data_IF_216896541993
#
_entry.id   IF_216896541993
#
_cell.length_a   1.000
_cell.length_b   1.000
_cell.length_c   1.000
_cell.angle_alpha   90.00
_cell.angle_beta   90.00
_cell.angle_gamma   90.00
#
_symmetry.space_group_name_H-M   'P 1'
#
loop_
_entity.id
_entity.type
_entity.pdbx_description
1 polymer ?
#
# COMPACT_ATOMS: atom_id res chain seq x y z
N UNK A 1 11.39 -61.65 30.29
CA UNK A 1 10.35 -60.74 30.72
C UNK A 1 10.10 -59.40 30.08
N UNK A 2 9.31 -59.61 29.20
CA UNK A 2 9.08 -58.41 28.45
C UNK A 2 7.50 -58.30 28.70
N UNK A 3 6.61 -57.01 28.86
CA UNK A 3 5.14 -56.41 28.78
C UNK A 3 4.95 -55.87 29.90
N UNK A 4 5.10 -54.31 29.81
CA UNK A 4 4.64 -53.50 30.57
C UNK A 4 5.01 -51.93 29.43
N UNK A 5 5.78 -51.70 28.38
CA UNK A 5 6.12 -50.42 28.10
C UNK A 5 5.02 -50.19 26.90
N UNK A 6 3.70 -50.82 26.67
CA UNK A 6 2.84 -50.39 26.17
C UNK A 6 1.80 -49.64 25.94
N UNK A 7 1.49 -49.57 27.69
CA UNK A 7 0.17 -48.73 28.36
C UNK A 7 0.42 -47.48 28.82
N UNK A 8 1.23 -47.52 28.86
CA UNK A 8 1.67 -45.95 29.12
C UNK A 8 1.75 -44.57 27.98
N UNK A 9 1.80 -45.28 26.76
CA UNK A 9 2.10 -44.73 25.32
C UNK A 9 0.17 -44.17 25.08
N UNK A 10 -0.45 -45.14 25.06
CA UNK A 10 -1.98 -44.88 24.97
C UNK A 10 -2.65 -44.53 26.44
N UNK A 11 -2.37 -44.25 27.16
CA UNK A 11 -2.71 -43.42 28.21
C UNK A 11 -2.64 -41.89 28.14
N UNK A 12 -1.12 -41.32 27.55
CA UNK A 12 -0.45 -40.31 27.39
C UNK A 12 -1.27 -39.53 25.75
N UNK A 13 -1.35 -40.61 25.08
CA UNK A 13 -2.61 -39.70 23.66
C UNK A 13 -3.61 -39.64 23.87
N UNK A 14 -4.78 -40.25 24.55
CA UNK A 14 -5.74 -40.12 25.28
C UNK A 14 -6.35 -38.88 25.61
N UNK A 15 -5.33 -38.47 26.97
CA UNK A 15 -5.03 -37.14 27.29
C UNK A 15 -5.10 -36.26 26.28
N UNK A 16 -3.96 -36.75 25.67
CA UNK A 16 -3.55 -35.17 25.09
C UNK A 16 -4.89 -34.82 23.60
N UNK A 17 -5.44 -35.78 23.23
CA UNK A 17 -6.72 -35.97 22.66
C UNK A 17 -8.46 -35.09 23.61
N UNK A 18 -8.25 -35.59 24.68
CA UNK A 18 -9.09 -35.12 25.55
C UNK A 18 -8.80 -33.62 25.76
N UNK A 19 -7.64 -33.07 25.73
CA UNK A 19 -7.37 -31.73 26.28
C UNK A 19 -7.83 -31.10 25.04
N UNK A 20 -6.98 -31.10 23.64
CA UNK A 20 -7.30 -30.65 22.20
C UNK A 20 -8.75 -30.28 22.12
N UNK A 21 -9.67 -31.45 22.55
CA UNK A 21 -11.21 -31.14 22.17
C UNK A 21 -11.76 -30.48 23.18
N UNK A 22 -11.32 -30.37 24.62
CA UNK A 22 -11.95 -29.05 25.23
C UNK A 22 -11.54 -28.00 25.02
N UNK A 23 -10.42 -27.50 24.36
CA UNK A 23 -9.79 -26.23 23.70
C UNK A 23 -10.82 -25.85 22.69
N UNK A 24 -10.78 -26.40 21.59
CA UNK A 24 -11.58 -26.06 20.40
C UNK A 24 -13.30 -25.74 20.80
N UNK A 25 -14.09 -26.70 22.18
CA UNK A 25 -14.96 -26.30 22.09
C UNK A 25 -14.82 -24.80 23.25
N UNK A 26 -14.45 -24.98 23.70
CA UNK A 26 -14.31 -23.27 24.64
C UNK A 26 -14.19 -22.42 23.41
N UNK A 27 -13.32 -22.62 22.70
CA UNK A 27 -12.70 -21.34 21.93
C UNK A 27 -14.25 -21.10 20.92
N UNK A 28 -14.49 -22.27 20.15
CA UNK A 28 -16.08 -22.22 19.69
C UNK A 28 -17.49 -21.21 19.96
N UNK A 29 -17.36 -21.62 21.49
CA UNK A 29 -18.13 -21.09 22.64
C UNK A 29 -18.10 -19.35 22.36
N UNK A 30 -16.94 -19.22 22.62
CA UNK A 30 -16.19 -17.61 23.04
C UNK A 30 -16.57 -16.53 21.97
N UNK A 31 -16.67 -17.57 20.58
CA UNK A 31 -16.80 -16.45 19.16
C UNK A 31 -17.85 -16.32 19.14
N UNK A 32 -19.02 -17.31 19.66
CA UNK A 32 -20.01 -17.32 19.23
C UNK A 32 -21.45 -16.60 20.25
N UNK A 33 -20.67 -16.22 21.26
CA UNK A 33 -21.67 -15.41 22.73
C UNK A 33 -21.28 -14.39 22.70
N UNK A 34 -20.31 -13.53 21.49
CA UNK A 34 -20.01 -12.13 21.68
C UNK A 34 -21.16 -11.27 20.82
N UNK A 35 -22.37 -11.45 21.07
CA UNK A 35 -23.69 -10.42 20.40
C UNK A 35 -23.56 -9.55 20.89
N UNK A 36 -23.03 -8.21 20.26
CA UNK A 36 -23.22 -6.48 21.02
C UNK A 36 -24.60 -6.53 20.51
N UNK A 37 -25.54 -6.41 22.05
CA UNK A 37 -26.74 -5.79 21.17
C UNK A 37 -26.31 -4.91 21.18
N UNK A 38 -26.35 -3.79 20.17
CA UNK A 38 -26.63 -2.51 19.89
C UNK A 38 -28.18 -1.90 19.87
N UNK A 39 -28.55 -1.73 20.67
CA UNK A 39 -29.78 -0.95 21.03
C UNK A 39 -29.80 0.68 20.06
N UNK A 40 -30.23 0.53 18.98
CA UNK A 40 -29.88 1.53 18.10
C UNK A 40 -31.40 2.68 18.95
N UNK A 41 -30.81 3.52 19.38
CA UNK A 41 -31.53 4.83 20.29
C UNK A 41 -32.37 5.82 19.15
N UNK A 42 -33.88 5.63 18.47
CA UNK A 42 -34.07 6.50 17.90
C UNK A 42 -33.85 8.29 18.22
N UNK A 43 -32.40 8.49 17.83
CA UNK A 43 -33.11 10.10 17.81
C UNK A 43 -33.21 10.77 16.37
N UNK A 44 -34.38 11.43 16.61
CA UNK A 44 -34.60 12.17 15.70
C UNK A 44 -34.22 13.66 15.89
N UNK A 45 -33.43 14.18 14.74
CA UNK A 45 -32.86 15.48 14.90
C UNK A 45 -33.64 15.65 13.15
N UNK A 46 -34.02 16.92 13.54
CA UNK A 46 -34.94 17.46 12.46
C UNK A 46 -33.69 17.96 10.91
N UNK A 47 -34.62 18.25 10.05
CA UNK A 47 -33.71 18.17 8.78
C UNK A 47 -33.07 18.97 8.08
N UNK A 48 -32.01 18.61 7.56
CA UNK A 48 -32.22 20.08 6.42
C UNK A 48 -30.84 18.57 5.65
N UNK A 49 -31.34 18.43 4.13
CA UNK A 49 -30.39 17.91 3.86
C UNK A 49 -29.42 18.37 3.34
N UNK A 50 -27.95 17.50 3.52
CA UNK A 50 -26.94 18.03 2.42
C UNK A 50 -27.26 17.92 1.19
N UNK A 51 -26.77 19.01 0.73
CA UNK A 51 -26.28 18.68 -1.08
C UNK A 51 -25.41 17.65 -1.09
N UNK A 52 -26.00 17.14 -1.88
CA UNK A 52 -24.84 15.80 -2.51
C UNK A 52 -24.30 17.03 -3.81
N UNK A 53 -23.22 17.95 -3.39
CA UNK A 53 -22.10 17.97 -4.22
C UNK A 53 -21.33 16.75 -4.86
N UNK A 54 -21.36 16.35 -5.60
CA UNK A 54 -20.96 15.95 -6.54
C UNK A 54 -19.77 16.54 -7.17
N UNK A 55 -18.54 16.41 -6.08
CA UNK A 55 -17.43 16.43 -6.84
C UNK A 55 -17.31 15.88 -8.31
N UNK A 56 -17.68 16.82 -9.38
CA UNK A 56 -17.33 16.80 -10.88
C UNK A 56 -16.27 16.75 -10.74
N UNK A 57 -14.98 15.85 -11.50
CA UNK A 57 -13.80 15.66 -12.08
C UNK A 57 -13.24 17.34 -12.69
N UNK A 58 -12.88 18.02 -11.95
CA UNK A 58 -12.37 19.05 -12.74
C UNK A 58 -10.89 18.66 -13.60
N UNK A 59 -11.71 17.61 -14.37
CA UNK A 59 -10.74 17.25 -15.93
C UNK A 59 -10.17 18.07 -16.75
N UNK A 60 -9.52 18.89 -15.95
CA UNK A 60 -8.28 19.93 -16.92
C UNK A 60 -7.01 19.99 -16.94
N UNK A 61 -6.49 18.68 -16.57
CA UNK A 61 -5.18 17.71 -17.08
C UNK A 61 -5.32 16.97 -17.94
N UNK A 62 -5.01 17.24 -19.27
CA UNK A 62 -5.35 16.19 -20.42
C UNK A 62 -4.26 14.94 -19.94
N UNK A 63 -4.67 13.67 -19.90
CA UNK A 63 -4.25 12.34 -19.39
C UNK A 63 -3.14 12.32 -20.46
N UNK A 64 -2.74 13.22 -21.61
CA UNK A 64 -1.91 13.26 -22.39
C UNK A 64 -0.28 13.31 -22.08
N UNK A 65 0.00 13.51 -20.82
CA UNK A 65 1.42 14.41 -20.58
C UNK A 65 1.43 14.17 -18.54
N UNK A 66 1.26 12.56 -18.76
CA UNK A 66 2.04 12.39 -17.16
C UNK A 66 3.43 12.26 -16.99
N UNK A 67 3.44 13.54 -15.94
CA UNK A 67 5.27 13.92 -15.61
C UNK A 67 5.63 13.02 -14.12
N UNK A 68 6.32 12.61 -13.82
CA UNK A 68 7.45 12.50 -12.34
C UNK A 68 7.68 13.24 -11.86
N UNK A 69 6.59 13.50 -11.00
CA UNK A 69 7.11 14.60 -9.73
C UNK A 69 7.91 14.18 -8.87
N UNK A 70 8.96 15.44 -8.56
CA UNK A 70 10.24 15.06 -8.13
C UNK A 70 10.46 15.74 -6.52
N UNK A 71 10.93 14.91 -5.30
CA UNK A 71 10.92 15.56 -4.43
C UNK A 71 11.64 16.56 -4.18
N UNK A 72 11.03 18.20 -3.47
CA UNK A 72 10.62 18.05 -2.68
C UNK A 72 8.80 18.20 -2.63
N UNK A 73 8.51 18.19 -3.73
CA UNK A 73 7.25 18.70 -3.91
C UNK A 73 5.89 18.22 -2.77
N UNK A 74 4.94 19.44 -2.25
CA UNK A 74 4.31 18.80 -1.37
C UNK A 74 3.44 17.79 -1.96
N UNK A 75 3.29 17.69 -3.56
CA UNK A 75 1.82 16.63 -3.48
C UNK A 75 2.03 15.12 -3.10
N UNK A 76 3.59 14.79 -2.98
CA UNK A 76 4.48 13.82 -2.31
C UNK A 76 4.11 13.36 -0.90
N UNK A 77 3.74 14.57 0.23
CA UNK A 77 3.30 14.85 1.23
C UNK A 77 1.50 14.15 1.49
N UNK A 78 0.96 14.94 0.45
CA UNK A 78 -0.20 14.60 0.67
C UNK A 78 -0.92 12.68 1.13
N UNK A 79 -1.82 12.45 1.86
CA UNK A 79 -2.54 11.71 1.73
C UNK A 79 -3.70 11.39 0.69
N UNK A 80 -3.10 10.59 -0.54
CA UNK A 80 -4.43 10.30 -1.25
C UNK A 80 -5.82 10.12 -1.05
N UNK A 81 -6.79 10.80 -1.82
CA UNK A 81 -8.25 10.16 -2.26
C UNK A 81 -8.63 8.63 -2.93
N UNK A 82 -9.58 8.28 -1.79
CA UNK A 82 -9.95 6.69 -2.52
C UNK A 82 -10.64 7.13 -3.67
N UNK A 83 -10.47 6.00 -4.71
CA UNK A 83 -10.89 5.97 -6.09
C UNK A 83 -12.74 5.51 -6.23
N UNK A 84 -13.67 6.15 -5.93
CA UNK A 84 -15.23 5.81 -6.40
C UNK A 84 -15.71 5.43 -7.60
N UNK A 85 -15.10 5.72 -8.51
CA UNK A 85 -15.78 5.82 -9.64
C UNK A 85 -14.82 4.36 -10.35
N UNK A 86 -14.96 3.27 -10.94
CA UNK A 86 -14.37 2.25 -11.91
C UNK A 86 -14.84 2.29 -13.52
N UNK A 87 -14.47 3.63 -14.00
CA UNK A 87 -15.07 3.80 -15.24
C UNK A 87 -13.83 3.53 -16.30
N UNK A 88 -13.94 3.97 -17.55
CA UNK A 88 -12.66 4.16 -18.38
C UNK A 88 -12.25 5.40 -18.32
N UNK A 89 -12.40 6.49 -18.06
CA UNK A 89 -11.03 7.00 -17.38
C UNK A 89 -10.60 6.40 -16.51
N UNK A 90 -10.79 5.86 -15.22
CA UNK A 90 -9.34 4.80 -14.42
C UNK A 90 -8.79 3.94 -15.34
N UNK A 91 -8.97 3.14 -15.99
CA UNK A 91 -8.25 2.55 -17.16
C UNK A 91 -7.85 3.39 -17.80
N UNK A 92 -7.95 4.19 -18.40
CA UNK A 92 -7.19 5.45 -19.66
C UNK A 92 -6.17 5.74 -18.35
N UNK A 93 -6.14 6.46 -17.04
CA UNK A 93 -5.13 6.66 -16.14
C UNK A 93 -4.13 5.51 -15.95
N UNK A 94 -4.57 4.43 -15.49
CA UNK A 94 -3.75 3.24 -15.22
C UNK A 94 -2.54 2.97 -16.29
N UNK A 95 -3.31 2.67 -17.72
CA UNK A 95 -2.26 2.61 -18.56
C UNK A 95 -1.56 3.99 -19.06
N UNK A 96 -1.56 5.25 -18.74
CA UNK A 96 -0.78 6.15 -18.75
C UNK A 96 0.12 6.24 -17.90
N UNK A 97 0.03 5.54 -16.16
CA UNK A 97 0.53 5.71 -15.05
C UNK A 97 1.77 4.58 -16.13
N UNK A 98 1.20 3.07 -16.29
CA UNK A 98 2.50 2.56 -16.71
C UNK A 98 3.43 2.60 -17.78
N UNK A 99 3.08 3.45 -18.53
CA UNK A 99 3.31 4.05 -19.70
C UNK A 99 4.86 4.89 -19.36
N UNK A 100 4.06 5.79 -18.54
CA UNK A 100 5.45 6.70 -17.65
C UNK A 100 6.51 5.72 -16.89
N UNK A 101 5.85 4.84 -15.86
CA UNK A 101 6.72 3.97 -15.43
C UNK A 101 7.65 3.39 -16.12
N UNK A 102 7.29 2.60 -17.51
CA UNK A 102 8.53 2.17 -18.46
C UNK A 102 9.36 2.78 -18.93
N UNK A 103 8.77 4.29 -19.41
CA UNK A 103 9.53 5.38 -19.84
C UNK A 103 10.66 5.92 -18.71
N UNK A 104 10.23 6.03 -17.91
CA UNK A 104 10.75 6.29 -16.63
C UNK A 104 11.76 5.10 -15.65
N UNK A 105 11.70 4.05 -16.33
CA UNK A 105 12.70 2.71 -16.20
C UNK A 105 12.26 2.49 -14.61
N UNK A 106 11.04 2.40 -14.01
CA UNK A 106 10.50 2.49 -12.73
C UNK A 106 10.12 1.00 -12.51
N UNK A 107 10.60 0.32 -11.44
CA UNK A 107 9.63 -1.11 -11.47
C UNK A 107 8.47 -0.66 -10.71
N UNK A 108 7.58 -0.08 -9.96
CA UNK A 108 6.49 0.36 -9.62
C UNK A 108 6.40 1.87 -9.66
N UNK A 109 4.77 2.39 -9.63
CA UNK A 109 4.46 3.71 -9.94
C UNK A 109 3.12 3.88 -9.02
N UNK A 110 3.37 5.06 -7.92
CA UNK A 110 1.92 5.45 -7.43
C UNK A 110 1.50 6.57 -7.81
N UNK A 111 0.30 7.15 -8.22
CA UNK A 111 -0.37 8.05 -8.30
C UNK A 111 -0.17 9.53 -8.34
N UNK A 112 0.18 9.65 -6.72
CA UNK A 112 0.93 11.42 -6.45
C UNK A 112 2.25 11.22 -7.12
N UNK A 113 3.13 10.51 -7.30
CA UNK A 113 4.28 11.02 -8.43
C UNK A 113 3.79 11.46 -9.59
N UNK A 114 2.90 10.91 -10.12
CA UNK A 114 2.40 11.67 -11.75
C UNK A 114 1.53 12.60 -11.59
N UNK A 115 1.35 13.36 -10.19
CA UNK A 115 0.81 14.77 -9.65
C UNK A 115 -1.17 14.16 -9.53
N UNK A 116 -1.40 13.13 -9.15
CA UNK A 116 -2.35 12.87 -8.91
C UNK A 116 -3.16 11.93 -7.68
N UNK A 117 -4.03 12.77 -6.81
CA UNK A 117 -4.00 12.28 -5.37
C UNK A 117 -5.09 11.31 -5.19
N UNK A 118 -4.98 10.15 -5.92
CA UNK A 118 -5.94 8.88 -6.06
C UNK A 118 -4.96 7.60 -5.50
N UNK A 119 -5.51 6.91 -4.52
CA UNK A 119 -5.52 5.37 -4.06
C UNK A 119 -4.68 4.90 -5.22
N UNK A 120 -4.15 4.45 -6.29
CA UNK A 120 -3.73 3.88 -7.20
C UNK A 120 -2.12 3.42 -7.08
N UNK A 121 -2.02 2.54 -7.90
CA UNK A 121 -0.61 1.80 -7.32
C UNK A 121 -0.70 0.54 -8.65
N UNK A 122 1.00 0.89 -9.29
CA UNK A 122 0.86 0.07 -10.59
C UNK A 122 2.20 -0.34 -10.50
N UNK A 123 2.81 -1.75 -11.12
CA UNK A 123 3.98 -2.03 -11.35
C UNK A 123 4.08 -3.37 -11.90
N UNK A 124 5.07 -3.89 -12.30
CA UNK A 124 5.57 -4.80 -13.22
C UNK A 124 7.19 -5.45 -12.94
N UNK A 125 7.37 -6.19 -11.77
CA UNK A 125 9.01 -6.52 -11.58
C UNK A 125 9.59 -7.29 -12.47
N UNK A 126 9.43 -7.47 -13.65
CA UNK A 126 10.02 -7.98 -14.91
C UNK A 126 9.68 -6.34 -15.88
N UNK A 127 10.05 -5.20 -15.55
CA UNK A 127 9.75 -4.00 -16.20
C UNK A 127 10.18 -3.86 -17.67
N UNK A 128 11.71 -4.05 -17.40
CA UNK A 128 12.67 -4.68 -18.89
C UNK A 128 11.98 -4.99 -20.12
N UNK A 129 11.16 -6.44 -19.68
CA UNK A 129 10.04 -6.90 -20.87
C UNK A 129 8.73 -6.71 -21.52
N UNK A 130 8.87 -5.05 -20.24
CA UNK A 130 7.12 -4.64 -20.63
C UNK A 130 5.94 -5.63 -21.02
N UNK A 131 5.92 -6.61 -19.88
CA UNK A 131 5.09 -8.05 -20.84
C UNK A 131 3.90 -7.23 -19.93
N UNK A 132 2.70 -7.15 -20.67
CA UNK A 132 1.57 -7.22 -19.67
C UNK A 132 0.87 -7.90 -18.60
N UNK A 133 0.72 -9.16 -18.93
CA UNK A 133 0.32 -10.73 -18.29
C UNK A 133 1.37 -10.69 -16.81
N UNK A 134 2.44 -9.52 -16.47
CA UNK A 134 3.15 -9.24 -15.59
C UNK A 134 3.25 -7.94 -14.80
N UNK A 135 1.81 -7.14 -15.31
CA UNK A 135 1.55 -5.87 -15.05
C UNK A 135 0.71 -5.88 -13.98
N UNK A 136 1.11 -5.27 -12.60
CA UNK A 136 -0.19 -5.45 -11.54
C UNK A 136 -0.80 -4.05 -11.10
N UNK A 137 -2.07 -4.08 -10.68
CA UNK A 137 -2.81 -2.63 -10.85
C UNK A 137 -3.48 -2.85 -9.50
N UNK A 138 -3.24 -2.16 -8.33
CA UNK A 138 -3.96 -2.25 -7.02
C UNK A 138 -4.60 -0.72 -6.55
N UNK A 139 -5.89 -0.94 -6.25
CA UNK A 139 -6.80 0.38 -6.13
C UNK A 139 -7.45 0.47 -5.15
N UNK A 140 -7.30 1.22 -4.06
CA UNK A 140 -7.20 1.66 -2.86
C UNK A 140 -6.50 0.27 -1.65
N UNK A 141 -5.37 0.16 -2.15
CA UNK A 141 -4.96 -1.07 -1.59
C UNK A 141 -4.73 -0.80 0.25
N UNK A 142 -4.90 -1.65 0.96
CA UNK A 142 -4.87 -1.67 2.30
C UNK A 142 -3.95 -2.88 3.03
N UNK A 143 -3.00 -2.75 3.41
CA UNK A 143 -2.64 -4.08 4.93
C UNK A 143 -3.19 -4.26 5.62
N UNK A 144 -3.63 -6.01 5.66
CA UNK A 144 -4.40 -6.33 6.17
C UNK A 144 -3.63 -6.23 7.50
N UNK A 145 -2.20 -7.63 7.45
CA UNK A 145 -1.23 -7.68 7.97
C UNK A 145 0.02 -7.99 7.72
N UNK A 146 1.10 -7.09 7.88
CA UNK A 146 2.79 -7.27 7.70
C UNK A 146 3.21 -8.57 8.64
N UNK A 147 4.13 -9.00 8.02
CA UNK A 147 4.76 -10.07 8.64
C UNK A 147 5.73 -9.83 10.11
N UNK A 148 6.52 -10.33 11.11
CA UNK A 148 7.23 -10.41 11.69
C UNK A 148 8.40 -10.08 11.29
N UNK A 149 8.76 -11.29 10.81
CA UNK A 149 10.27 -10.87 9.61
C UNK A 149 10.78 -9.99 8.92
N UNK A 150 11.65 -9.03 9.40
CA UNK A 150 11.65 -8.39 8.60
C UNK A 150 13.30 -8.27 7.16
N UNK A 151 13.51 -7.44 6.27
CA UNK A 151 14.46 -7.12 5.72
C UNK A 151 14.86 -5.91 5.25
N UNK A 152 16.32 -5.59 5.34
CA UNK A 152 16.86 -4.74 5.01
C UNK A 152 17.28 -4.74 3.44
N UNK A 153 17.17 -3.80 2.70
CA UNK A 153 17.23 -3.57 0.99
C UNK A 153 17.63 -2.55 0.74
N UNK A 154 18.10 -2.58 -0.56
CA UNK A 154 18.36 -1.09 -0.55
C UNK A 154 17.12 -1.05 -1.61
N UNK A 155 16.34 0.54 -2.12
CA UNK A 155 15.70 0.85 -2.72
C UNK A 155 16.02 1.93 -3.67
N UNK A 156 15.42 2.60 -4.23
CA UNK A 156 15.33 3.46 -4.98
C UNK A 156 14.10 4.29 -5.56
N UNK A 157 14.25 5.46 -5.48
CA UNK A 157 12.66 5.81 -6.41
C UNK A 157 12.73 6.50 -7.16
N UNK A 158 11.59 6.96 -8.22
CA UNK A 158 11.35 7.82 -9.39
C UNK A 158 11.45 8.78 -8.97
N UNK A 159 11.08 9.58 -7.63
CA UNK A 159 10.72 11.00 -7.36
C UNK A 159 11.70 11.54 -6.75
N UNK A 160 13.09 10.52 -6.67
CA UNK A 160 14.27 10.79 -5.88
C UNK A 160 15.45 10.18 -7.07
N UNK A 161 15.72 10.74 -8.55
CA UNK A 161 16.79 10.62 -9.07
C UNK A 161 18.55 10.30 -8.43
N UNK A 162 19.37 9.38 -8.59
CA UNK A 162 20.42 9.02 -7.88
C UNK A 162 20.14 8.58 -6.73
N UNK A 163 19.37 8.62 -6.19
CA UNK A 163 19.15 8.44 -4.62
C UNK A 163 19.04 7.16 -4.32
N UNK A 164 19.43 6.11 -3.58
CA UNK A 164 19.45 4.68 -3.01
C UNK A 164 19.64 4.55 -1.82
N UNK A 165 19.11 3.72 -0.90
CA UNK A 165 19.48 3.87 0.49
C UNK A 165 18.85 2.24 0.91
N UNK A 166 19.39 1.71 2.06
CA UNK A 166 18.50 0.74 2.60
C UNK A 166 17.69 0.83 4.05
N UNK A 167 16.34 0.37 3.30
CA UNK A 167 15.11 0.59 4.11
C UNK A 167 14.90 -0.35 4.37
N UNK A 168 14.28 -1.11 5.88
CA UNK A 168 14.16 -2.30 6.48
C UNK A 168 12.03 -2.43 6.49
N UNK A 169 12.23 -3.51 5.91
CA UNK A 169 10.31 -3.30 5.89
C UNK A 169 10.26 -5.54 6.07
N UNK A 170 8.79 -5.58 6.25
CA UNK A 170 8.22 -6.47 6.72
C UNK A 170 8.66 -7.55 4.99
N UNK A 171 8.50 -9.06 5.20
CA UNK A 171 9.12 -9.83 3.91
C UNK A 171 8.19 -9.98 2.95
N UNK A 172 7.05 -10.36 3.80
CA UNK A 172 5.46 -10.76 3.78
C UNK A 172 4.57 -9.72 4.29
N UNK A 173 3.24 -9.50 3.24
CA UNK A 173 2.39 -8.83 3.31
C UNK A 173 1.15 -9.04 2.95
N UNK A 174 0.13 -9.58 4.07
CA UNK A 174 -1.03 -9.69 3.46
C UNK A 174 -2.07 -8.45 3.28
N UNK A 175 -2.93 -8.18 2.64
CA UNK A 175 -3.53 -7.14 1.91
C UNK A 175 -4.84 -7.66 1.38
N UNK A 176 -5.55 -6.42 1.01
CA UNK A 176 -6.97 -5.89 0.56
C UNK A 176 -6.79 -5.14 -0.69
N UNK A 177 -7.22 -4.91 -1.86
CA UNK A 177 -7.23 -4.09 -2.76
C UNK A 177 -8.60 -4.36 -3.75
N UNK A 178 -8.88 -3.44 -4.29
CA UNK A 178 -9.81 -3.35 -5.74
C UNK A 178 -8.78 -3.60 -7.32
N UNK A 179 -9.59 -4.47 -7.62
CA UNK A 179 -9.31 -4.22 -9.26
C UNK A 179 -9.73 -3.09 -10.42
N UNK A 180 -9.79 -3.45 -11.49
CA UNK A 180 -9.96 -1.81 -12.28
C UNK A 180 -11.58 -2.43 -12.56
N UNK A 181 -12.29 -3.86 -12.29
CA UNK A 181 -13.52 -3.83 -12.61
C UNK A 181 -14.46 -3.37 -11.61
N UNK A 182 -13.51 -3.01 -9.84
CA UNK A 182 -13.89 -2.72 -9.09
C UNK A 182 -14.74 -3.70 -7.79
N UNK A 183 -14.15 -5.35 -8.30
CA UNK A 183 -13.78 -6.24 -7.30
C UNK A 183 -12.88 -6.70 -6.02
N UNK A 184 -13.40 -6.66 -4.99
CA UNK A 184 -12.30 -6.87 -3.71
C UNK A 184 -11.64 -8.05 -3.57
N UNK A 185 -10.89 -7.99 -3.74
CA UNK A 185 -9.31 -8.85 -3.51
C UNK A 185 -8.84 -9.18 -2.11
N UNK A 186 -8.14 -10.03 -1.98
CA UNK A 186 -7.27 -10.27 -0.18
C UNK A 186 -5.87 -11.32 -0.84
N UNK A 187 -5.20 -10.83 -0.93
CA UNK A 187 -3.68 -11.35 -1.22
C UNK A 187 -2.49 -11.27 -0.28
N UNK A 188 -1.38 -12.58 -0.30
CA UNK A 188 -0.51 -12.36 0.04
C UNK A 188 0.58 -12.08 -0.88
N UNK A 189 1.67 -10.77 -0.62
CA UNK A 189 2.26 -10.59 -1.33
C UNK A 189 3.81 -10.85 -0.54
N UNK A 190 5.33 -11.58 -1.09
CA UNK A 190 5.97 -12.18 -0.57
C UNK A 190 7.34 -11.26 -1.67
N UNK A 191 8.77 -10.90 -0.87
CA UNK A 191 9.93 -10.94 -1.99
C UNK A 191 9.71 -9.62 -2.47
N UNK A 192 9.49 -9.43 -3.54
CA UNK A 192 10.08 -8.10 -4.39
C UNK A 192 8.85 -7.69 -4.58
N UNK A 193 7.66 -8.58 -4.76
CA UNK A 193 6.14 -8.36 -4.77
C UNK A 193 6.03 -7.14 -3.51
N UNK A 194 6.14 -7.55 -2.67
CA UNK A 194 5.99 -7.15 -1.21
C UNK A 194 6.77 -5.93 -0.54
N UNK A 195 8.17 -5.84 -1.60
CA UNK A 195 8.82 -5.19 -1.10
C UNK A 195 8.27 -3.75 -1.90
N UNK A 196 7.63 -3.81 -3.52
CA UNK A 196 7.41 -3.04 -4.40
C UNK A 196 5.82 -2.35 -3.78
N UNK A 197 5.15 -3.13 -3.33
CA UNK A 197 3.62 -2.83 -2.75
C UNK A 197 3.88 -2.02 -1.62
N UNK A 198 4.85 -2.20 -0.69
CA UNK A 198 4.82 -1.53 0.68
C UNK A 198 5.56 -0.05 -0.12
N UNK A 199 6.71 0.46 -1.26
CA UNK A 199 6.79 1.60 -1.31
C UNK A 199 6.00 2.24 -1.90
N UNK A 200 4.97 1.33 -2.97
CA UNK A 200 4.11 2.52 -3.46
C UNK A 200 3.19 3.07 -2.44
N UNK A 201 2.60 2.16 -1.72
CA UNK A 201 1.85 2.25 -0.78
C UNK A 201 2.24 3.64 0.71
N UNK A 202 3.24 3.49 0.90
CA UNK A 202 3.36 4.61 1.58
C UNK A 202 3.47 6.30 0.49
N UNK A 203 3.48 5.78 -0.81
CA UNK A 203 3.53 7.71 -1.39
C UNK A 203 1.95 7.66 -1.02
N UNK A 204 0.58 6.53 -1.59
CA UNK A 204 -0.41 6.80 -0.83
C UNK A 204 -1.22 7.48 0.37
N UNK A 205 -0.10 7.37 1.35
CA UNK A 205 -0.26 8.07 2.84
C UNK A 205 0.92 9.25 2.93
N UNK A 206 1.70 9.49 1.78
CA UNK A 206 2.60 10.46 1.88
C UNK A 206 3.89 10.36 2.60
N UNK A 207 4.17 9.19 2.83
CA UNK A 207 4.93 8.30 3.24
C UNK A 207 6.52 7.93 2.34
N UNK A 208 7.76 8.87 2.49
CA UNK A 208 8.65 8.83 1.49
C UNK A 208 9.54 7.69 2.06
N UNK A 209 10.13 7.00 0.94
CA UNK A 209 11.38 6.01 1.29
C UNK A 209 12.69 6.36 2.73
N UNK A 210 12.79 8.11 2.68
CA UNK A 210 13.67 8.50 3.23
C UNK A 210 13.58 8.62 4.48
N UNK A 211 12.18 8.52 4.63
CA UNK A 211 11.88 8.67 6.22
C UNK A 211 11.89 7.03 6.74
N UNK A 212 11.81 6.24 6.38
CA UNK A 212 12.27 4.86 6.69
C UNK A 212 13.62 4.46 6.85
N UNK A 213 14.42 5.73 6.51
CA UNK A 213 16.07 5.14 6.39
C UNK A 213 16.35 5.45 8.17
N UNK A 214 17.72 4.97 8.56
CA UNK A 214 18.30 4.91 9.49
C UNK A 214 19.20 6.20 9.58
N UNK A 215 19.77 6.85 10.93
CA UNK A 215 20.11 8.08 10.64
C UNK A 215 21.09 8.47 10.10
N UNK A 216 22.11 6.92 9.96
CA UNK A 216 23.26 6.61 9.06
C UNK A 216 23.17 6.44 7.21
N UNK A 217 21.97 6.34 7.10
CA UNK A 217 21.85 6.31 5.78
C UNK A 217 20.80 7.85 5.42
N UNK A 218 20.75 8.53 6.05
CA UNK A 218 20.23 9.87 6.29
C UNK A 218 20.90 10.54 6.02
N UNK A 219 22.52 10.54 6.64
CA UNK A 219 23.81 10.87 6.64
C UNK A 219 24.06 11.03 5.53
N UNK A 220 24.08 9.45 4.98
CA UNK A 220 24.61 9.47 2.68
C UNK A 220 24.46 9.90 1.99
N UNK A 221 22.67 10.03 2.36
CA UNK A 221 22.30 10.70 1.23
C UNK A 221 21.87 12.75 1.10
N UNK A 222 22.14 13.38 2.68
CA UNK A 222 21.66 14.66 2.66
C UNK A 222 21.95 15.70 2.05
N UNK A 223 23.72 15.54 1.46
CA UNK A 223 23.99 16.59 0.59
C UNK A 223 22.93 16.64 -0.99
N UNK A 224 22.79 15.31 -1.29
CA UNK A 224 21.54 15.06 -2.64
C UNK A 224 20.38 15.50 -2.13
N UNK A 225 19.39 14.93 -1.28
CA UNK A 225 18.51 16.03 -0.82
C UNK A 225 18.38 17.51 -0.70
N UNK A 226 19.38 17.51 -0.20
CA UNK A 226 19.57 19.44 -0.18
C UNK A 226 19.68 19.83 -1.63
N UNK A 227 20.44 19.44 -2.29
CA UNK A 227 20.44 19.97 -3.82
C UNK A 227 18.83 20.07 -4.62
N UNK A 228 18.57 18.94 -4.32
CA UNK A 228 16.96 18.49 -4.99
C UNK A 228 16.04 20.18 -4.58
N UNK A 229 16.17 19.91 -3.04
CA UNK A 229 15.30 21.03 -2.28
C UNK A 229 15.96 22.82 -2.93
N UNK A 230 17.35 23.07 -3.10
CA UNK A 230 17.73 23.83 -3.70
C UNK A 230 17.07 24.17 -4.84
N UNK A 231 17.03 23.21 -6.23
CA UNK A 231 16.61 23.02 -7.29
C UNK A 231 15.05 23.67 -7.25
N UNK A 232 14.50 22.60 -6.13
CA UNK A 232 13.10 23.08 -6.45
C UNK A 232 12.45 24.69 -6.16
N UNK A 233 13.03 24.66 -4.98
CA UNK A 233 13.38 26.65 -5.03
C UNK A 233 13.18 27.32 -5.88
N UNK A 234 14.43 27.04 -6.41
CA UNK A 234 15.19 27.97 -7.69
C UNK A 234 14.30 27.97 -8.74
N UNK A 235 13.44 26.65 -8.96
CA UNK A 235 12.47 26.80 -9.93
C UNK A 235 10.79 27.61 -9.81
N UNK A 236 10.48 27.29 -8.27
CA UNK A 236 9.04 27.66 -7.64
C UNK A 236 9.62 29.56 -7.43
N UNK A 237 10.76 29.72 -7.08
CA UNK A 237 10.58 31.27 -6.59
C UNK A 237 10.32 31.93 -7.97
N UNK A 238 10.28 32.04 -9.24
CA UNK A 238 9.56 32.77 -9.99
C UNK A 238 7.67 32.92 -10.17
N UNK A 239 6.87 32.26 -9.69
CA UNK A 239 5.60 32.06 -9.81
C UNK A 239 5.14 32.70 -8.09
N UNK A 240 3.97 33.76 -8.64
CA UNK A 240 3.72 33.88 -7.13
C UNK A 240 2.56 33.59 -6.86
N UNK A 241 2.70 33.37 -5.20
CA UNK A 241 1.93 32.59 -4.52
C UNK A 241 0.35 33.02 -4.39
N UNK A 242 -0.43 32.11 -5.04
CA UNK A 242 -1.80 32.12 -5.09
C UNK A 242 -2.89 31.91 -4.54
#
# INVERSE_FOLDING_TARGET
>A
MAKSKGKWLALSLTIVATLAGYFLETCFAYVINQRPSLRLRRCTIGGREPSTTSLRMSTSQNEKDLKIVLYPDPVLRKKCNEVVNFDDNLRTLVRSMFNVMYESKGMGLAAPQVNISMRIIVWNALYEKKKKENERVFINPSIVEPSLIRSKLVEGCLSFPDIEGKVDRPRVVSISYYDLDGNKHLKILKGIHARIFQHEYDHLDGILFIDRFSQSEKHKVRAKLNEMIRTYRSNNEGEPAI
#
